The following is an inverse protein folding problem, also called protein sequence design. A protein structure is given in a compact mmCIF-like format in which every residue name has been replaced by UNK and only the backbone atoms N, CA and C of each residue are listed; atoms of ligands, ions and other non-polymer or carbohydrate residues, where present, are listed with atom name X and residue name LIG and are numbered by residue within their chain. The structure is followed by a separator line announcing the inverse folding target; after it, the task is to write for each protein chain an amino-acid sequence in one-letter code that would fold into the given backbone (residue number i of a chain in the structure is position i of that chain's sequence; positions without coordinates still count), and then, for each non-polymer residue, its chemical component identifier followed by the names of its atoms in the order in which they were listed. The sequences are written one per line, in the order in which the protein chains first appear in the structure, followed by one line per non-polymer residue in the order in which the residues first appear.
data_IF_520982690722
#
_entry.id   IF_520982690722
#
_cell.length_a   1.000
_cell.length_b   1.000
_cell.length_c   1.000
_cell.angle_alpha   90.00
_cell.angle_beta   90.00
_cell.angle_gamma   90.00
#
_symmetry.space_group_name_H-M   'P 1'
#
loop_
_entity.id
_entity.type
_entity.pdbx_description
1 polymer ?
#
# COMPACT_ATOMS: atom_id res chain seq x y z
N UNK A 1 -28.80 -0.53 25.03
CA UNK A 1 -27.58 -1.41 25.45
C UNK A 1 -26.85 -2.05 24.33
N UNK A 2 -27.43 -3.51 24.45
CA UNK A 2 -27.28 -4.54 23.89
C UNK A 2 -27.51 -4.75 22.20
N UNK A 3 -28.13 -3.58 22.04
CA UNK A 3 -28.24 -3.34 20.21
C UNK A 3 -26.81 -2.78 19.39
N UNK A 4 -26.57 -1.30 20.49
CA UNK A 4 -25.81 -0.89 20.64
C UNK A 4 -24.20 -1.51 19.81
N UNK A 5 -24.27 -2.64 20.39
CA UNK A 5 -22.68 -3.22 20.75
C UNK A 5 -23.16 -4.27 19.76
N UNK A 6 -24.22 -4.74 19.20
CA UNK A 6 -24.26 -6.09 18.13
C UNK A 6 -24.06 -5.12 17.03
N UNK A 7 -24.49 -3.51 16.66
CA UNK A 7 -24.58 -2.87 15.55
C UNK A 7 -23.41 -2.65 15.42
N UNK A 8 -22.27 -2.88 16.19
CA UNK A 8 -20.42 -1.92 16.15
C UNK A 8 -20.10 -3.78 15.71
N UNK A 9 -20.39 -5.18 16.63
CA UNK A 9 -19.75 -6.08 15.98
C UNK A 9 -20.44 -6.19 14.15
N UNK A 10 -21.13 -5.74 14.14
CA UNK A 10 -21.67 -6.18 12.72
C UNK A 10 -20.96 -5.27 11.49
N UNK A 11 -20.65 -3.82 11.83
CA UNK A 11 -20.09 -3.25 11.10
C UNK A 11 -18.55 -3.34 10.99
N UNK A 12 -18.21 -3.93 12.14
CA UNK A 12 -16.69 -4.54 12.38
C UNK A 12 -16.09 -5.78 11.20
N UNK A 13 -17.46 -6.79 11.69
CA UNK A 13 -17.51 -7.60 10.19
C UNK A 13 -17.43 -7.31 9.30
N UNK A 14 -18.43 -6.49 8.99
CA UNK A 14 -18.14 -5.64 7.55
C UNK A 14 -16.83 -5.36 7.11
N UNK A 15 -16.39 -4.49 8.17
CA UNK A 15 -15.08 -4.45 7.63
C UNK A 15 -14.33 -4.67 7.58
N UNK A 16 -14.39 -6.70 8.15
CA UNK A 16 -12.91 -7.60 7.78
C UNK A 16 -13.06 -7.93 6.62
N UNK A 17 -14.86 -8.73 5.68
CA UNK A 17 -14.56 -8.39 4.99
C UNK A 17 -14.10 -7.56 3.32
N UNK A 18 -14.16 -6.49 4.20
CA UNK A 18 -14.03 -5.33 2.78
C UNK A 18 -12.32 -5.77 2.81
N UNK A 19 -11.42 -5.41 4.26
CA UNK A 19 -10.15 -5.74 4.00
C UNK A 19 -9.38 -6.82 3.67
N UNK A 20 -10.02 -7.74 3.99
CA UNK A 20 -10.12 -9.25 2.60
C UNK A 20 -9.90 -8.96 1.50
N UNK A 21 -10.97 -8.17 0.85
CA UNK A 21 -11.15 -8.41 -0.53
C UNK A 21 -10.15 -6.96 -0.49
N UNK A 22 -9.63 -6.24 0.08
CA UNK A 22 -7.97 -5.16 -0.41
C UNK A 22 -6.57 -6.35 -0.22
N UNK A 23 -6.92 -7.36 1.11
CA UNK A 23 -5.60 -8.06 0.70
C UNK A 23 -5.34 -8.74 -0.65
N UNK A 24 -6.62 -9.28 -0.98
CA UNK A 24 -6.64 -10.05 -1.89
C UNK A 24 -6.54 -8.99 -3.32
N UNK A 25 -7.14 -7.97 -3.33
CA UNK A 25 -6.51 -7.18 -4.39
C UNK A 25 -4.61 -6.47 -4.27
N UNK A 26 -4.62 -6.38 -3.54
CA UNK A 26 -2.75 -6.30 -3.26
C UNK A 26 -1.86 -7.36 -3.81
N UNK A 27 -2.16 -8.52 -3.34
CA UNK A 27 -2.02 -9.70 -3.59
C UNK A 27 -2.20 -9.68 -5.69
N UNK A 28 -2.98 -9.72 -6.05
CA UNK A 28 -3.31 -9.43 -7.69
C UNK A 28 -2.25 -8.19 -8.26
N UNK A 29 -2.16 -7.31 -7.28
CA UNK A 29 -1.63 -6.43 -7.69
C UNK A 29 -0.31 -6.87 -7.58
N UNK A 30 0.72 -6.88 -7.14
CA UNK A 30 1.46 -8.02 -7.22
C UNK A 30 2.00 -8.94 -8.24
N UNK A 31 1.19 -9.37 -8.67
CA UNK A 31 1.32 -10.58 -9.72
C UNK A 31 1.38 -9.73 -11.09
N UNK A 32 0.61 -8.37 -11.21
CA UNK A 32 0.39 -7.82 -12.40
C UNK A 32 1.74 -6.83 -12.61
N UNK A 33 2.47 -6.28 -11.32
CA UNK A 33 3.52 -5.53 -11.67
C UNK A 33 4.28 -6.60 -11.55
N UNK A 34 4.68 -7.91 -11.52
CA UNK A 34 5.56 -8.62 -11.74
C UNK A 34 6.25 -8.79 -13.23
N UNK A 35 4.65 -9.05 -13.95
CA UNK A 35 4.33 -9.11 -14.85
C UNK A 35 4.52 -8.02 -16.18
N UNK A 36 4.73 -7.25 -15.32
CA UNK A 36 4.70 -5.63 -16.15
C UNK A 36 3.98 -5.05 -17.09
N UNK A 37 1.97 -5.78 -16.44
CA UNK A 37 1.34 -5.67 -16.84
C UNK A 37 0.33 -4.22 -16.63
N UNK A 38 0.51 -2.98 -17.36
CA UNK A 38 0.18 -1.70 -16.65
C UNK A 38 -1.54 -1.58 -17.43
N UNK A 39 -2.04 -2.27 -18.09
CA UNK A 39 -3.55 -2.37 -18.44
C UNK A 39 -4.21 -3.24 -17.23
N UNK A 40 -3.40 -4.21 -16.83
CA UNK A 40 -4.21 -5.09 -15.39
C UNK A 40 -4.22 -4.17 -14.23
N UNK A 41 -3.03 -3.24 -14.00
CA UNK A 41 -2.12 -2.56 -13.08
C UNK A 41 -3.75 -1.41 -12.70
N UNK A 42 -4.25 -0.80 -14.35
CA UNK A 42 -5.38 0.26 -13.84
C UNK A 42 -6.13 -0.22 -13.78
N UNK A 43 -6.66 -1.82 -13.84
CA UNK A 43 -7.81 -2.03 -13.28
C UNK A 43 -7.78 -2.35 -12.35
N UNK A 44 -6.79 -2.93 -11.70
CA UNK A 44 -6.86 -3.09 -9.82
C UNK A 44 -6.77 -2.23 -9.19
N UNK A 45 -6.42 -1.03 -9.90
CA UNK A 45 -6.16 0.61 -9.14
C UNK A 45 -7.79 1.13 -9.04
N UNK A 46 -8.92 0.75 -9.80
CA UNK A 46 -10.28 1.42 -10.24
C UNK A 46 -10.81 0.65 -8.77
N UNK A 47 -10.56 -0.97 -9.00
CA UNK A 47 -11.22 -1.50 -7.99
C UNK A 47 -10.32 -1.53 -6.47
N UNK A 48 -9.31 -1.12 -6.37
CA UNK A 48 -8.99 -0.57 -4.77
C UNK A 48 -9.78 0.69 -4.41
N UNK A 49 -10.12 1.64 -5.52
CA UNK A 49 -10.48 2.92 -5.44
C UNK A 49 -12.19 2.79 -4.86
N UNK A 50 -12.81 1.72 -5.54
CA UNK A 50 -14.19 1.52 -4.98
C UNK A 50 -14.16 0.44 -3.50
N UNK A 51 -13.18 -0.21 -3.14
CA UNK A 51 -12.72 -0.64 -1.37
C UNK A 51 -12.63 0.31 -0.89
N UNK A 52 -11.78 1.47 -1.19
CA UNK A 52 -11.26 2.06 -0.24
C UNK A 52 -12.85 3.15 0.33
N UNK A 53 -13.44 3.85 -1.01
CA UNK A 53 -15.02 4.05 -0.56
C UNK A 53 -15.87 3.11 0.36
N UNK A 54 -15.77 2.25 0.47
CA UNK A 54 -16.59 1.23 1.33
C UNK A 54 -15.88 1.52 2.60
N UNK A 55 -14.64 1.37 2.82
CA UNK A 55 -14.06 1.46 4.29
C UNK A 55 -14.09 2.45 5.06
N UNK A 56 -13.96 3.78 3.95
CA UNK A 56 -14.33 5.32 4.70
C UNK A 56 -15.58 5.18 4.71
N UNK A 57 -16.90 4.80 4.51
CA UNK A 57 -18.22 4.39 4.71
C UNK A 57 -18.38 3.91 5.98
N UNK A 58 -18.02 2.56 6.64
CA UNK A 58 -17.64 1.74 7.36
C UNK A 58 -16.84 2.44 8.80
N UNK A 59 -16.55 3.23 8.38
CA UNK A 59 -15.15 3.89 9.64
C UNK A 59 -15.80 5.06 10.16
N UNK A 60 -16.92 5.99 9.27
CA UNK A 60 -17.63 6.79 9.79
C UNK A 60 -18.85 6.67 10.55
N UNK A 61 -19.48 5.27 9.80
CA UNK A 61 -20.63 4.39 10.77
C UNK A 61 -19.85 4.08 12.14
N UNK A 62 -18.61 3.13 12.23
CA UNK A 62 -18.21 2.75 13.50
C UNK A 62 -17.85 3.86 14.06
N UNK A 63 -17.51 4.80 13.78
CA UNK A 63 -16.97 6.30 14.67
C UNK A 63 -18.14 6.96 15.27
N UNK A 64 -19.37 6.74 14.39
CA UNK A 64 -20.61 7.46 14.69
C UNK A 64 -21.24 6.46 16.06
N UNK A 65 -21.33 5.16 15.96
CA UNK A 65 -21.90 3.85 17.00
C UNK A 65 -20.76 4.29 18.15
N UNK A 66 -19.33 4.44 17.76
CA UNK A 66 -18.43 4.55 19.28
C UNK A 66 -19.01 5.88 19.80
N UNK A 67 -19.61 7.11 19.38
CA UNK A 67 -20.13 8.26 19.94
C UNK A 67 -21.17 7.76 20.83
N UNK A 68 -21.96 7.34 20.19
CA UNK A 68 -23.47 6.50 20.61
C UNK A 68 -22.92 5.95 21.76
N UNK A 69 -22.24 5.14 21.95
CA UNK A 69 -22.02 4.06 23.16
C UNK A 69 -20.92 4.85 24.05
N UNK A 70 -19.68 6.30 23.80
CA UNK A 70 -19.76 6.56 24.45
C UNK A 70 -20.68 7.28 25.70
N UNK A 71 -21.50 8.31 24.55
CA UNK A 71 -22.67 8.99 25.16
C UNK A 71 -24.05 8.24 26.48
N UNK A 72 -24.40 6.81 26.21
CA UNK A 72 -24.60 6.09 27.20
C UNK A 72 -23.90 5.61 28.29
N UNK A 73 -22.24 5.58 28.03
CA UNK A 73 -21.51 5.16 29.78
C UNK A 73 -21.31 6.56 29.99
N UNK A 74 -21.57 8.21 29.63
CA UNK A 74 -21.40 9.13 30.02
C UNK A 74 -19.74 9.57 29.53
N UNK A 75 -19.01 9.18 28.82
CA UNK A 75 -17.69 9.15 28.74
C UNK A 75 -17.60 10.54 27.67
N UNK A 76 -17.45 11.24 28.43
CA UNK A 76 -17.27 12.98 27.56
C UNK A 76 -15.67 13.03 26.36
N UNK A 77 -14.94 12.18 26.82
CA UNK A 77 -13.55 12.31 26.21
C UNK A 77 -13.90 12.14 24.38
N UNK A 78 -12.99 13.72 23.92
CA UNK A 78 -13.36 13.68 21.94
C UNK A 78 -12.39 12.32 21.59
N UNK A 79 -11.37 11.73 22.45
CA UNK A 79 -10.41 10.73 21.59
C UNK A 79 -10.82 9.18 22.46
N UNK A 80 -12.14 8.89 22.93
CA UNK A 80 -12.52 8.06 23.09
C UNK A 80 -12.42 6.82 21.47
N UNK A 81 -11.48 5.67 22.74
CA UNK A 81 -11.69 4.47 21.92
C UNK A 81 -11.80 3.26 22.44
N UNK A 82 -11.74 2.23 21.54
CA UNK A 82 -12.82 1.23 21.94
C UNK A 82 -12.21 0.66 22.85
N UNK A 83 -10.90 0.90 23.08
CA UNK A 83 -10.54 0.23 24.37
C UNK A 83 -10.66 0.71 25.49
N UNK A 84 -11.07 1.95 25.73
CA UNK A 84 -11.53 3.12 26.58
C UNK A 84 -13.14 2.08 27.27
N UNK A 85 -14.08 1.78 25.94
CA UNK A 85 -15.10 1.36 26.20
C UNK A 85 -15.59 -0.06 26.49
N UNK A 86 -14.19 -0.89 26.19
CA UNK A 86 -13.74 -2.35 26.75
C UNK A 86 -13.83 -2.18 28.29
N UNK A 87 -13.20 -0.92 28.89
CA UNK A 87 -13.13 -0.76 30.46
C UNK A 87 -14.68 -0.69 31.03
N UNK A 88 -15.54 -0.42 30.76
CA UNK A 88 -16.65 0.00 31.33
C UNK A 88 -18.17 -1.04 30.70
N UNK A 89 -17.51 -1.81 29.70
CA UNK A 89 -19.16 -2.43 29.27
C UNK A 89 -18.87 -3.95 29.85
N UNK A 90 -19.75 -4.98 30.19
CA UNK A 90 -20.15 -5.82 30.33
C UNK A 90 -18.78 -6.93 29.30
N UNK A 91 -18.61 -8.57 30.36
CA UNK A 91 -17.55 -8.97 29.27
C UNK A 91 -18.01 -9.64 28.34
N UNK A 92 -19.54 -9.98 28.24
CA UNK A 92 -19.89 -10.88 27.05
C UNK A 92 -20.25 -10.40 25.94
N UNK A 93 -20.27 -8.93 26.05
CA UNK A 93 -20.78 -7.95 24.50
C UNK A 93 -19.11 -7.61 23.91
N UNK A 94 -18.38 -7.49 25.07
CA UNK A 94 -16.91 -7.04 24.38
C UNK A 94 -16.28 -8.16 23.55
N UNK A 95 -16.53 -9.22 23.87
CA UNK A 95 -15.93 -10.20 23.83
C UNK A 95 -15.90 -10.87 21.78
N UNK A 96 -16.74 -10.67 21.36
CA UNK A 96 -17.23 -10.59 19.90
C UNK A 96 -15.94 -9.20 19.57
N UNK A 97 -16.64 -8.50 19.51
CA UNK A 97 -15.85 -7.12 19.31
C UNK A 97 -14.44 -6.87 19.25
N UNK A 98 -13.99 -7.94 20.48
CA UNK A 98 -12.21 -8.00 20.66
C UNK A 98 -11.47 -8.94 20.06
N UNK A 99 -12.40 -10.36 19.62
CA UNK A 99 -11.95 -11.37 18.48
C UNK A 99 -11.99 -10.67 17.43
N UNK A 100 -13.47 -9.90 16.56
CA UNK A 100 -13.05 -9.35 15.33
C UNK A 100 -11.97 -8.35 15.08
N UNK A 101 -12.04 -7.45 15.94
CA UNK A 101 -10.37 -5.79 16.41
C UNK A 101 -9.40 -7.19 15.85
N UNK A 102 -9.32 -7.82 16.56
CA UNK A 102 -7.78 -8.65 16.38
C UNK A 102 -7.60 -9.44 15.05
N UNK A 103 -8.93 -9.97 14.53
CA UNK A 103 -8.54 -10.67 13.45
C UNK A 103 -8.53 -8.94 12.43
N UNK A 104 -9.17 -7.88 12.30
CA UNK A 104 -8.95 -6.46 11.87
C UNK A 104 -7.11 -6.27 11.59
N UNK A 105 -6.73 -6.45 13.10
CA UNK A 105 -5.49 -6.05 13.09
C UNK A 105 -4.43 -6.66 12.18
N UNK A 106 -4.66 -8.31 12.17
CA UNK A 106 -3.99 -9.43 11.70
C UNK A 106 -3.95 -8.86 10.54
N UNK A 107 -5.04 -8.83 9.68
CA UNK A 107 -5.10 -8.67 8.47
C UNK A 107 -4.69 -7.55 8.01
N UNK A 108 -4.44 -6.12 8.95
CA UNK A 108 -4.43 -5.04 8.30
C UNK A 108 -3.03 -4.93 8.05
N UNK A 109 -2.15 -5.56 9.06
CA UNK A 109 -0.42 -5.83 9.38
C UNK A 109 -0.28 -6.84 7.75
N UNK A 110 -0.98 -7.57 7.36
CA UNK A 110 -0.57 -8.23 6.14
C UNK A 110 -0.89 -7.52 4.79
N UNK A 111 -1.75 -6.31 4.55
CA UNK A 111 -2.19 -5.89 3.87
C UNK A 111 -1.17 -4.70 3.44
N UNK A 112 -0.16 -4.12 4.73
CA UNK A 112 0.66 -3.54 4.89
C UNK A 112 2.38 -4.17 4.45
N UNK A 113 2.39 -5.26 4.82
CA UNK A 113 3.36 -6.09 4.09
C UNK A 113 3.36 -6.42 2.96
N UNK A 114 2.44 -6.71 1.88
CA UNK A 114 2.11 -6.67 0.79
C UNK A 114 2.06 -5.35 0.16
N UNK A 115 1.62 -4.38 0.42
CA UNK A 115 2.10 -2.77 0.14
C UNK A 115 3.20 -2.51 0.04
N UNK A 116 4.11 -2.83 0.98
CA UNK A 116 5.52 -2.24 0.86
C UNK A 116 6.34 -3.51 0.01
N UNK A 117 6.14 -4.88 -0.46
CA UNK A 117 7.09 -4.77 -1.21
C UNK A 117 6.17 -4.94 -2.85
N UNK A 118 5.12 -4.86 -3.06
CA UNK A 118 4.45 -3.66 -4.28
C UNK A 118 5.20 -2.35 -4.47
N UNK A 119 5.03 -1.82 -3.39
CA UNK A 119 5.80 -0.48 -3.62
C UNK A 119 7.46 -0.37 -4.16
N UNK A 120 8.04 -1.40 -3.81
CA UNK A 120 9.56 -1.87 -3.88
C UNK A 120 9.66 -2.32 -5.92
N UNK A 121 8.44 -2.96 -5.76
CA UNK A 121 8.22 -3.56 -7.33
C UNK A 121 8.56 -1.97 -8.34
N UNK A 122 7.41 -1.05 -7.62
CA UNK A 122 6.93 0.04 -8.66
C UNK A 122 8.40 0.76 -8.65
N UNK A 123 9.22 1.16 -7.41
CA UNK A 123 10.17 1.78 -7.19
C UNK A 123 11.17 0.97 -8.31
N UNK A 124 11.65 -0.31 -8.65
CA UNK A 124 12.06 -1.08 -9.05
C UNK A 124 12.72 -0.84 -10.62
N UNK A 125 10.91 -0.50 -10.66
CA UNK A 125 10.48 -0.72 -12.51
C UNK A 125 11.11 0.47 -12.94
N UNK A 126 10.70 1.74 -11.83
CA UNK A 126 11.29 3.21 -12.30
C UNK A 126 12.57 3.61 -12.32
N UNK A 127 13.30 2.91 -11.37
CA UNK A 127 14.61 2.53 -11.73
C UNK A 127 15.30 2.14 -12.72
N UNK A 128 14.75 1.31 -13.35
CA UNK A 128 15.21 0.31 -14.47
C UNK A 128 14.50 1.74 -15.56
N UNK A 129 13.61 1.86 -16.09
CA UNK A 129 13.25 3.11 -16.87
C UNK A 129 14.05 3.94 -16.82
N UNK A 130 14.58 4.77 -15.71
CA UNK A 130 15.05 5.85 -15.42
C UNK A 130 16.78 5.23 -16.14
N UNK A 131 17.31 4.47 -15.50
CA UNK A 131 18.46 4.08 -16.55
C UNK A 131 18.68 3.45 -18.01
N UNK A 132 17.36 3.06 -18.47
CA UNK A 132 17.52 3.11 -19.99
C UNK A 132 16.74 4.57 -20.59
N UNK A 133 16.72 5.45 -20.38
CA UNK A 133 16.75 6.71 -20.35
C UNK A 133 17.66 7.23 -20.58
N UNK A 134 18.88 7.21 -19.31
CA UNK A 134 19.92 7.75 -19.56
C UNK A 134 21.01 6.92 -20.44
N UNK A 135 21.04 6.04 -20.38
CA UNK A 135 21.80 5.49 -21.49
C UNK A 135 21.03 5.65 -23.03
N UNK A 136 20.20 5.90 -23.33
CA UNK A 136 19.48 6.40 -24.32
C UNK A 136 20.14 8.18 -24.74
N UNK A 137 20.13 8.85 -23.38
CA UNK A 137 20.37 10.03 -23.72
C UNK A 137 22.09 10.09 -24.04
N UNK A 138 23.15 9.29 -23.34
CA UNK A 138 23.95 9.16 -23.24
C UNK A 138 24.45 8.94 -24.75
N UNK A 139 23.87 8.03 -25.71
CA UNK A 139 23.81 7.47 -26.79
C UNK A 139 23.61 8.19 -27.94
N UNK A 140 22.82 9.43 -27.54
CA UNK A 140 22.55 10.60 -28.66
C UNK A 140 23.45 11.39 -29.20
N UNK A 141 24.65 11.50 -27.94
CA UNK A 141 25.51 12.28 -28.02
C UNK A 141 26.85 11.39 -28.67
N UNK A 142 26.96 11.36 -30.05
CA UNK A 142 27.44 10.77 -30.50
C UNK A 142 28.90 12.03 -30.78
N UNK A 143 30.50 11.25 -30.91
CA UNK A 143 31.14 12.39 -30.69
C UNK A 143 31.28 13.15 -32.08
N UNK A 144 30.89 14.45 -31.12
CA UNK A 144 31.10 15.22 -31.92
C UNK A 144 32.28 15.52 -33.35
N UNK A 145 32.65 14.82 -34.22
CA UNK A 145 33.88 15.55 -34.84
C UNK A 145 33.59 16.74 -35.15
N UNK A 146 34.57 17.86 -34.65
CA UNK A 146 34.34 18.88 -35.33
C UNK A 146 35.57 18.80 -36.65
N UNK A 147 35.46 18.65 -37.97
CA UNK A 147 36.56 18.56 -38.80
C UNK A 147 36.88 20.49 -39.13
N UNK A 148 37.60 20.67 -38.26
CA UNK A 148 38.53 21.85 -38.70
C UNK A 148 39.59 21.91 -37.22
N UNK A 149 40.84 21.11 -37.06
CA UNK A 149 41.62 22.55 -36.45
C UNK A 149 43.29 20.98 -36.86
N UNK A 150 43.97 21.09 -37.20
CA UNK A 150 45.17 20.44 -37.79
C UNK A 150 45.86 20.19 -36.54
N UNK A 151 46.04 19.96 -35.94
CA UNK A 151 46.53 19.30 -34.63
C UNK A 151 47.20 17.96 -34.69
N UNK A 152 48.72 18.02 -34.83
CA UNK A 152 49.00 16.64 -35.20
C UNK A 152 49.46 15.72 -33.84
N UNK A 153 48.87 14.65 -33.03
CA UNK A 153 49.24 14.01 -32.27
C UNK A 153 49.30 12.40 -32.67
N UNK A 154 49.96 11.47 -32.31
CA UNK A 154 50.12 10.20 -33.05
C UNK A 154 48.95 9.09 -32.55
N UNK A 155 48.94 7.94 -33.37
CA UNK A 155 47.50 6.93 -33.59
C UNK A 155 47.78 5.72 -32.00
N UNK A 156 46.50 5.43 -32.12
CA UNK A 156 46.01 4.67 -30.00
C UNK A 156 46.81 3.83 -29.49
N UNK A 157 47.43 3.96 -28.68
CA UNK A 157 47.85 3.06 -28.19
C UNK A 157 46.63 1.60 -27.73
N UNK A 158 46.31 1.00 -28.22
CA UNK A 158 45.20 0.03 -27.50
C UNK A 158 46.06 -0.84 -26.36
N UNK A 159 45.46 -1.05 -25.52
CA UNK A 159 45.37 -1.57 -24.06
C UNK A 159 44.65 -1.31 -23.40
N UNK A 160 43.41 -2.22 -23.04
CA UNK A 160 42.59 -2.34 -21.99
C UNK A 160 42.07 -3.76 -22.32
N UNK A 161 42.73 -4.85 -22.92
CA UNK A 161 42.94 -6.38 -22.45
C UNK A 161 43.76 -6.09 -21.81
N UNK A 162 44.33 -6.55 -20.37
CA UNK A 162 44.82 -7.06 -19.55
C UNK A 162 43.71 -8.35 -18.92
N UNK A 163 43.31 -9.30 -19.38
CA UNK A 163 42.93 -10.34 -18.80
C UNK A 163 43.88 -11.26 -18.33
N UNK A 164 43.90 -12.13 -16.93
CA UNK A 164 44.26 -13.00 -15.93
C UNK A 164 45.64 -12.58 -15.67
N UNK A 165 45.00 -13.16 -14.50
CA UNK A 165 45.61 -14.07 -13.40
C UNK A 165 45.09 -13.80 -12.17
#
# INVERSE_FOLDING_TARGET
MKDTWGRLTAVLEKMLIVYQAILELSLQKREVLVQSNVPGLETIMKQEENVCFEVTRLDKIRKSIIKELAAIYGITDPKITLSHLAQVADQDEIGNVKNVEQELTTIILKISEVNNVNKQLVEQGLLIVNYSLNLLAQSTVGPTYHPNEKASFPPPNKSLFDSKA
#
